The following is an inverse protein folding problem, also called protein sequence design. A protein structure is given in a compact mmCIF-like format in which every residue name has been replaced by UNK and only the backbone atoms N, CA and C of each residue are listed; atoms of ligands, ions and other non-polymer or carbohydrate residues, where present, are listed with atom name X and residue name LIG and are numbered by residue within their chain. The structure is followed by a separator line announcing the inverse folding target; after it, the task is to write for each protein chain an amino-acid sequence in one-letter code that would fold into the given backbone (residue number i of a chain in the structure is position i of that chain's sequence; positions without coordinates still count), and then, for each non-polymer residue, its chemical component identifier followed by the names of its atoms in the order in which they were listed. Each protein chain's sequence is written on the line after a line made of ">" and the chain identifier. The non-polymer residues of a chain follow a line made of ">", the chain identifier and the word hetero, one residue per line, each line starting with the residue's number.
data_IF_370980862493
#
_entry.id   IF_370980862493
#
_cell.length_a   1.000
_cell.length_b   1.000
_cell.length_c   1.000
_cell.angle_alpha   90.00
_cell.angle_beta   90.00
_cell.angle_gamma   90.00
#
_symmetry.space_group_name_H-M   'P 1'
#
loop_
_entity.id
_entity.type
_entity.pdbx_description
1 polymer ?
#
# COMPACT_ATOMS: atom_id res chain seq x y z
N UNK A 1 -34.81 50.49 33.88
CA UNK A 1 -34.42 49.19 34.59
C UNK A 1 -33.42 49.05 33.41
N UNK A 2 -32.66 48.79 33.65
CA UNK A 2 -31.22 48.39 32.50
C UNK A 2 -31.11 46.78 33.36
N UNK A 3 -30.61 46.41 32.48
CA UNK A 3 -30.14 44.66 33.06
C UNK A 3 -28.94 44.81 32.68
N UNK A 4 -27.79 44.98 33.36
CA UNK A 4 -26.24 44.90 33.06
C UNK A 4 -26.47 43.00 32.29
N UNK A 5 -25.71 43.02 31.13
CA UNK A 5 -25.01 41.98 30.03
C UNK A 5 -23.68 41.85 30.50
N UNK A 6 -23.57 41.34 31.45
CA UNK A 6 -21.87 40.28 31.64
C UNK A 6 -21.52 39.74 31.29
N UNK A 7 -21.11 39.74 29.77
CA UNK A 7 -20.00 38.91 29.15
C UNK A 7 -18.11 39.60 29.61
N UNK A 8 -18.40 39.15 31.25
CA UNK A 8 -16.72 38.29 31.49
C UNK A 8 -16.03 36.83 30.29
N UNK A 9 -15.60 38.45 29.64
CA UNK A 9 -14.42 36.62 28.81
C UNK A 9 -13.58 36.28 30.19
N UNK A 10 -13.75 35.18 31.09
CA UNK A 10 -13.46 34.18 31.93
C UNK A 10 -11.88 33.93 31.66
N UNK A 11 -10.67 34.09 31.78
CA UNK A 11 -9.40 33.52 31.38
C UNK A 11 -9.36 32.39 31.15
N UNK A 12 -8.59 31.49 30.65
CA UNK A 12 -8.45 29.90 30.28
C UNK A 12 -8.05 29.79 32.18
N UNK A 13 -7.45 30.13 32.59
CA UNK A 13 -7.15 29.83 34.10
C UNK A 13 -8.39 29.33 35.43
N UNK A 14 -8.95 30.87 34.92
CA UNK A 14 -10.54 30.65 35.97
C UNK A 14 -11.36 30.07 35.37
N UNK A 15 -11.31 29.45 33.97
CA UNK A 15 -12.34 28.45 33.26
C UNK A 15 -11.88 27.05 33.91
N UNK A 16 -10.87 26.41 33.93
CA UNK A 16 -10.21 25.35 34.78
C UNK A 16 -10.35 25.43 36.55
N UNK A 17 -10.19 26.39 37.24
CA UNK A 17 -10.43 26.57 38.62
C UNK A 17 -11.86 26.15 38.56
N UNK A 18 -12.80 26.94 38.08
CA UNK A 18 -14.38 26.84 37.95
C UNK A 18 -14.90 25.41 37.71
N UNK A 19 -14.15 24.80 36.51
CA UNK A 19 -14.06 23.69 36.32
C UNK A 19 -13.89 22.48 37.46
N UNK A 20 -12.62 22.55 38.19
CA UNK A 20 -12.17 21.96 38.98
C UNK A 20 -13.32 22.12 40.57
N UNK A 21 -13.65 23.27 40.81
CA UNK A 21 -14.75 23.75 41.73
C UNK A 21 -16.04 23.10 41.73
N UNK A 22 -16.70 23.21 40.77
CA UNK A 22 -17.62 22.52 40.42
C UNK A 22 -17.25 20.49 40.74
N UNK A 23 -16.44 20.07 39.24
CA UNK A 23 -16.09 19.11 39.80
C UNK A 23 -16.02 17.92 41.38
N UNK A 24 -15.25 18.85 42.21
CA UNK A 24 -14.52 18.81 43.39
C UNK A 24 -16.09 18.60 44.10
N UNK A 25 -17.31 19.97 44.00
CA UNK A 25 -18.74 19.35 44.83
C UNK A 25 -19.27 18.79 43.83
N UNK A 26 -19.80 18.10 42.75
CA UNK A 26 -20.23 17.17 42.04
C UNK A 26 -19.75 15.70 43.15
N UNK A 27 -18.29 15.83 43.37
CA UNK A 27 -17.96 14.31 44.34
C UNK A 27 -18.32 14.57 45.65
N UNK A 28 -18.40 15.64 46.00
CA UNK A 28 -18.58 15.50 47.37
C UNK A 28 -20.08 15.39 47.66
N UNK A 29 -21.51 15.63 46.73
CA UNK A 29 -22.06 15.86 46.91
C UNK A 29 -22.73 13.66 46.52
N UNK A 30 -22.06 13.40 45.72
CA UNK A 30 -22.13 12.09 45.77
C UNK A 30 -21.76 11.18 47.09
N UNK A 31 -20.48 11.62 47.45
CA UNK A 31 -20.18 10.65 48.78
C UNK A 31 -20.79 11.10 49.53
N UNK A 32 -21.32 12.35 49.90
CA UNK A 32 -22.53 12.08 50.78
C UNK A 32 -23.65 11.78 50.33
N UNK A 33 -24.34 11.32 49.55
CA UNK A 33 -25.40 10.75 48.96
C UNK A 33 -25.04 9.38 48.77
N UNK A 34 -23.97 8.60 48.60
CA UNK A 34 -24.15 7.47 49.09
C UNK A 34 -23.69 7.20 50.74
N UNK A 35 -22.79 8.00 51.50
CA UNK A 35 -22.83 8.16 53.18
C UNK A 35 -24.31 7.99 53.80
N UNK A 36 -25.62 8.81 53.35
CA UNK A 36 -26.63 8.90 53.94
C UNK A 36 -27.64 7.24 52.84
N UNK A 37 -26.74 6.38 52.75
CA UNK A 37 -27.91 5.41 52.03
C UNK A 37 -28.75 5.51 51.31
N UNK A 38 -28.87 6.70 50.42
CA UNK A 38 -29.46 7.34 49.22
C UNK A 38 -28.89 6.25 47.69
N UNK A 39 -29.87 5.27 47.07
CA UNK A 39 -29.77 4.55 46.49
C UNK A 39 -29.64 5.30 45.00
N UNK A 40 -28.54 5.30 44.02
CA UNK A 40 -28.33 5.88 42.96
C UNK A 40 -29.56 5.90 42.55
N UNK A 41 -30.20 7.27 41.52
CA UNK A 41 -31.35 7.55 41.02
C UNK A 41 -31.47 6.33 39.77
N UNK A 42 -32.31 5.27 39.77
CA UNK A 42 -32.29 4.45 38.61
C UNK A 42 -32.85 4.67 37.51
N UNK A 43 -31.41 4.94 36.54
CA UNK A 43 -31.64 5.73 35.05
C UNK A 43 -32.95 5.08 34.16
N UNK A 44 -33.75 5.63 34.04
CA UNK A 44 -34.81 5.41 33.34
C UNK A 44 -34.61 4.64 32.31
N UNK A 45 -35.38 3.23 31.69
CA UNK A 45 -34.43 2.14 30.91
C UNK A 45 -35.09 2.57 29.52
N UNK A 46 -35.36 3.79 29.29
CA UNK A 46 -35.58 4.46 28.27
C UNK A 46 -34.68 5.16 27.82
N UNK A 47 -33.93 5.55 28.82
CA UNK A 47 -32.15 6.30 28.13
C UNK A 47 -31.43 5.70 27.94
N UNK A 48 -31.18 4.39 28.74
CA UNK A 48 -30.15 3.56 28.80
C UNK A 48 -30.35 2.80 27.39
N UNK A 49 -31.57 2.86 26.70
CA UNK A 49 -32.20 2.62 25.39
C UNK A 49 -31.48 3.39 24.31
N UNK A 50 -32.06 4.81 24.75
CA UNK A 50 -31.28 5.66 23.93
C UNK A 50 -29.92 5.61 23.30
N UNK A 51 -29.45 6.06 24.96
CA UNK A 51 -27.85 5.36 24.48
C UNK A 51 -27.38 4.92 23.85
N UNK A 52 -27.77 3.00 23.90
CA UNK A 52 -27.25 1.82 23.45
C UNK A 52 -27.58 1.94 22.06
N UNK A 53 -28.85 2.57 21.05
CA UNK A 53 -29.23 2.90 19.90
C UNK A 53 -28.28 3.88 19.36
N UNK A 54 -27.95 5.13 20.13
CA UNK A 54 -26.98 5.81 19.95
C UNK A 54 -26.02 5.33 18.85
N UNK A 55 -25.25 4.17 20.00
CA UNK A 55 -24.10 4.01 19.97
C UNK A 55 -24.02 2.94 19.14
N UNK A 56 -24.96 2.17 18.84
CA UNK A 56 -25.38 1.20 17.83
C UNK A 56 -25.01 2.01 16.48
N UNK A 57 -25.70 3.13 16.27
CA UNK A 57 -26.06 3.54 14.83
C UNK A 57 -24.63 4.43 14.69
N UNK A 58 -23.96 4.67 15.38
CA UNK A 58 -22.54 5.16 15.33
C UNK A 58 -21.81 4.36 15.18
N UNK A 59 -21.44 2.90 16.10
CA UNK A 59 -20.83 1.84 15.65
C UNK A 59 -20.94 1.21 14.05
N UNK A 60 -22.13 1.00 14.04
CA UNK A 60 -22.52 0.44 12.62
C UNK A 60 -22.05 1.36 11.54
N UNK A 61 -22.19 3.05 11.49
CA UNK A 61 -22.11 4.02 10.44
C UNK A 61 -20.73 3.64 10.39
N UNK A 62 -19.69 3.89 11.65
CA UNK A 62 -17.86 3.50 11.61
C UNK A 62 -18.08 2.33 10.69
N UNK A 63 -18.23 1.27 11.36
CA UNK A 63 -17.85 -0.16 10.98
C UNK A 63 -18.31 0.30 9.19
N UNK A 64 -19.40 0.26 8.98
CA UNK A 64 -20.14 0.55 7.44
C UNK A 64 -18.57 1.51 6.18
N UNK A 65 -18.55 2.77 7.15
CA UNK A 65 -17.70 3.23 6.19
C UNK A 65 -16.06 2.94 6.29
N UNK A 66 -15.49 2.15 7.62
CA UNK A 66 -14.18 1.09 7.53
C UNK A 66 -14.64 -0.15 6.58
N UNK A 67 -15.83 -0.64 6.44
CA UNK A 67 -15.95 -1.51 5.08
C UNK A 67 -15.42 -1.22 4.07
N UNK A 68 -16.50 -0.05 3.30
CA UNK A 68 -16.18 0.62 2.33
C UNK A 68 -15.33 0.92 1.60
N UNK A 69 -13.97 1.42 2.62
CA UNK A 69 -13.41 2.18 2.27
C UNK A 69 -11.75 1.03 2.15
N UNK A 70 -11.95 -0.20 2.87
CA UNK A 70 -11.00 -1.05 3.34
C UNK A 70 -11.57 -2.33 2.54
N UNK A 71 -12.70 -2.82 2.55
CA UNK A 71 -12.88 -4.30 1.79
C UNK A 71 -13.36 -3.63 0.08
N UNK A 72 -14.12 -3.20 -0.22
CA UNK A 72 -14.55 -3.02 -1.59
C UNK A 72 -13.12 -3.19 -2.50
N UNK A 73 -12.39 -2.20 -2.59
CA UNK A 73 -10.93 -2.13 -3.16
C UNK A 73 -10.01 -3.28 -2.82
N UNK A 74 -10.25 -4.22 -1.76
CA UNK A 74 -9.34 -5.40 -1.81
C UNK A 74 -10.04 -6.62 -2.38
N UNK A 75 -11.36 -6.63 -2.54
CA UNK A 75 -11.89 -7.27 -3.07
C UNK A 75 -12.29 -7.51 -4.71
N UNK A 76 -12.45 -6.32 -5.12
CA UNK A 76 -12.36 -5.74 -7.01
C UNK A 76 -10.69 -6.03 -7.14
N UNK A 77 -9.54 -5.85 -5.98
CA UNK A 77 -8.37 -6.48 -6.52
C UNK A 77 -7.79 -8.22 -7.04
N UNK A 78 -9.08 -8.91 -5.72
CA UNK A 78 -8.75 -10.24 -6.01
C UNK A 78 -9.22 -10.78 -6.88
N UNK A 79 -10.64 -10.06 -7.56
CA UNK A 79 -11.56 -10.47 -8.79
C UNK A 79 -10.86 -10.28 -9.65
N UNK A 80 -10.07 -8.73 -10.15
CA UNK A 80 -9.57 -8.87 -11.50
C UNK A 80 -8.13 -10.17 -11.12
N UNK A 81 -7.56 -9.98 -9.96
CA UNK A 81 -5.99 -11.18 -10.08
C UNK A 81 -7.29 -12.32 -10.67
N UNK A 82 -7.93 -12.68 -10.08
CA UNK A 82 -8.53 -14.29 -9.94
C UNK A 82 -9.14 -14.60 -11.81
N UNK A 83 -9.48 -13.51 -12.25
CA UNK A 83 -9.94 -13.16 -13.88
C UNK A 83 -8.89 -13.41 -15.00
N UNK A 84 -7.70 -12.48 -14.18
CA UNK A 84 -6.46 -12.30 -15.06
C UNK A 84 -5.57 -13.63 -15.01
N UNK A 85 -5.82 -14.42 -14.01
CA UNK A 85 -4.78 -15.51 -13.46
C UNK A 85 -5.79 -17.08 -14.31
N UNK A 86 -6.60 -16.76 -15.16
CA UNK A 86 -7.53 -17.87 -15.83
C UNK A 86 -7.02 -17.52 -17.09
N UNK A 87 -6.04 -16.67 -17.51
CA UNK A 87 -5.42 -16.38 -19.04
C UNK A 87 -4.20 -17.29 -19.10
N UNK A 88 -3.79 -18.52 -20.11
CA UNK A 88 -2.48 -19.01 -20.28
C UNK A 88 -1.11 -18.08 -20.19
N UNK A 89 -1.62 -16.81 -20.92
CA UNK A 89 -0.09 -16.04 -21.42
C UNK A 89 0.05 -15.82 -19.40
N UNK A 90 -0.61 -15.49 -18.94
CA UNK A 90 -0.88 -14.58 -17.47
C UNK A 90 0.00 -15.27 -16.48
N UNK A 91 -0.55 -16.92 -16.42
CA UNK A 91 0.18 -18.26 -15.82
C UNK A 91 1.52 -17.99 -16.52
N UNK A 92 2.04 -17.96 -17.39
CA UNK A 92 3.53 -18.45 -18.01
C UNK A 92 4.06 -17.37 -17.28
N UNK A 93 3.49 -16.07 -17.53
CA UNK A 93 4.46 -14.59 -16.63
C UNK A 93 4.02 -14.99 -15.28
N UNK A 94 3.58 -15.33 -14.48
CA UNK A 94 3.71 -15.64 -12.97
C UNK A 94 5.19 -16.64 -12.89
N UNK A 95 5.10 -17.64 -13.18
CA UNK A 95 6.56 -18.50 -13.38
C UNK A 95 8.03 -17.69 -13.33
N UNK A 96 7.65 -16.71 -13.74
CA UNK A 96 9.07 -15.90 -14.02
C UNK A 96 8.77 -14.73 -12.50
N UNK A 97 7.55 -14.49 -12.46
CA UNK A 97 8.01 -13.55 -11.42
C UNK A 97 8.65 -14.10 -9.53
N UNK A 98 9.24 -13.55 -9.33
CA UNK A 98 9.55 -14.34 -7.98
C UNK A 98 9.66 -13.52 -6.59
N UNK A 99 9.62 -13.77 -5.79
CA UNK A 99 9.35 -12.85 -4.39
C UNK A 99 11.12 -12.95 -3.85
N UNK A 100 11.42 -11.62 -3.89
CA UNK A 100 12.77 -11.50 -3.45
C UNK A 100 12.72 -10.85 -1.65
N UNK A 101 13.65 -11.55 -0.61
CA UNK A 101 13.67 -11.27 0.32
C UNK A 101 15.05 -11.43 0.97
N UNK A 102 14.93 -10.56 1.90
CA UNK A 102 16.66 -10.42 2.55
C UNK A 102 16.32 -10.81 4.02
N UNK A 103 15.11 -11.33 4.38
CA UNK A 103 15.09 -12.13 5.87
C UNK A 103 14.81 -10.60 6.85
N UNK A 104 14.34 -9.33 6.25
CA UNK A 104 14.09 -8.77 7.13
C UNK A 104 13.28 -7.96 6.11
N UNK A 105 13.04 -7.40 4.78
CA UNK A 105 12.38 -7.22 3.75
C UNK A 105 11.96 -7.92 2.87
N UNK A 106 10.61 -7.81 1.73
CA UNK A 106 10.27 -8.53 0.96
C UNK A 106 10.09 -7.70 0.38
N UNK A 107 9.80 -8.01 -1.37
CA UNK A 107 9.67 -7.16 -2.50
C UNK A 107 9.00 -8.64 -3.70
N UNK A 108 9.05 -7.70 -4.67
CA UNK A 108 8.86 -8.75 -6.37
C UNK A 108 9.81 -8.09 -6.87
N UNK A 109 10.48 -9.67 -7.64
CA UNK A 109 11.37 -9.70 -9.03
C UNK A 109 11.13 -9.89 -9.71
N UNK A 110 11.68 -9.87 -11.08
CA UNK A 110 11.39 -11.16 -12.25
C UNK A 110 12.64 -11.74 -12.78
N UNK A 111 12.51 -13.00 -12.98
CA UNK A 111 13.87 -13.37 -13.61
C UNK A 111 13.72 -13.17 -15.48
N UNK A 112 15.02 -12.69 -16.06
CA UNK A 112 14.96 -11.96 -17.70
C UNK A 112 16.24 -12.90 -18.15
N UNK A 113 16.48 -13.98 -17.48
CA UNK A 113 17.32 -14.91 -18.86
C UNK A 113 17.09 -16.28 -17.84
N UNK A 114 17.15 -17.13 -18.50
CA UNK A 114 16.86 -18.45 -18.00
C UNK A 114 18.59 -19.07 -17.37
N UNK A 115 19.70 -18.30 -17.16
CA UNK A 115 20.70 -18.37 -16.24
C UNK A 115 20.47 -17.97 -15.13
N UNK A 116 19.35 -17.41 -14.62
CA UNK A 116 18.95 -16.77 -13.09
C UNK A 116 19.02 -15.18 -13.00
N UNK A 117 19.45 -14.30 -13.95
CA UNK A 117 19.01 -12.70 -13.96
C UNK A 117 17.97 -12.30 -13.61
N UNK A 118 17.76 -11.47 -12.13
CA UNK A 118 16.42 -11.59 -12.08
C UNK A 118 16.68 -9.49 -11.40
N UNK A 119 15.61 -9.06 -12.26
CA UNK A 119 15.70 -7.65 -11.85
C UNK A 119 14.69 -7.44 -10.52
N UNK A 120 14.98 -6.23 -9.94
CA UNK A 120 14.05 -5.74 -8.76
C UNK A 120 14.21 -4.37 -8.33
N UNK A 121 13.96 -3.59 -7.37
CA UNK A 121 14.42 -2.39 -6.70
C UNK A 121 15.35 -2.82 -6.04
N UNK A 122 16.26 -1.15 -6.45
CA UNK A 122 17.49 -1.40 -4.82
C UNK A 122 16.74 -1.04 -3.46
N UNK A 123 16.20 -0.12 -2.93
CA UNK A 123 15.56 -0.26 -1.81
C UNK A 123 15.31 -1.69 -1.25
N UNK A 124 15.18 -2.79 -2.27
CA UNK A 124 14.08 -4.29 -1.79
C UNK A 124 15.12 -5.05 -1.48
N UNK A 125 16.64 -4.74 -1.83
CA UNK A 125 17.74 -5.48 -1.79
C UNK A 125 18.46 -4.74 -0.42
N UNK A 126 18.19 -3.44 -0.35
CA UNK A 126 19.50 -2.36 0.52
C UNK A 126 19.66 -3.02 1.90
N UNK A 127 21.12 -2.69 1.73
CA UNK A 127 21.52 -3.45 3.34
C UNK A 127 21.40 -4.74 3.66
N UNK A 128 20.76 -5.64 2.44
CA UNK A 128 20.52 -7.37 2.78
C UNK A 128 22.12 -7.71 3.18
N UNK A 129 22.20 -8.72 3.96
CA UNK A 129 23.11 -9.76 4.63
C UNK A 129 22.84 -10.94 4.56
N UNK A 130 22.07 -10.81 3.76
CA UNK A 130 21.40 -12.29 3.04
C UNK A 130 20.22 -12.16 2.11
N UNK A 131 20.31 -12.57 0.65
CA UNK A 131 19.39 -12.16 -0.15
C UNK A 131 19.00 -14.02 -0.86
N UNK A 132 17.49 -13.94 -0.74
CA UNK A 132 16.85 -15.34 -1.34
C UNK A 132 15.95 -14.69 -2.30
N UNK A 133 15.86 -15.67 -3.76
CA UNK A 133 14.69 -15.51 -4.58
C UNK A 133 13.71 -16.72 -4.63
N UNK A 134 12.06 -16.26 -4.17
CA UNK A 134 11.73 -17.50 -4.18
C UNK A 134 10.82 -17.80 -5.76
N UNK A 135 11.39 -18.89 -6.62
CA UNK A 135 9.97 -18.69 -7.80
C UNK A 135 9.30 -19.92 -7.52
N UNK A 136 7.70 -19.45 -8.07
CA UNK A 136 6.49 -20.25 -7.47
C UNK A 136 6.82 -21.78 -7.68
N UNK A 137 7.37 -22.20 -8.76
CA UNK A 137 7.28 -23.77 -9.26
C UNK A 137 8.84 -24.42 -8.96
N UNK A 138 9.74 -23.73 -8.65
CA UNK A 138 11.15 -23.90 -8.29
C UNK A 138 11.80 -24.17 -6.88
N UNK A 139 10.95 -23.20 -6.03
CA UNK A 139 11.47 -23.09 -4.64
C UNK A 139 12.20 -21.84 -4.22
N UNK A 140 13.13 -22.45 -3.16
CA UNK A 140 13.69 -21.05 -2.60
C UNK A 140 15.25 -20.99 -3.44
N UNK A 141 15.94 -19.52 -3.58
CA UNK A 141 17.56 -20.00 -3.87
C UNK A 141 18.27 -18.55 -3.52
N UNK A 142 19.57 -18.93 -3.14
CA UNK A 142 20.07 -17.79 -2.81
C UNK A 142 20.76 -16.67 -4.05
N UNK A 143 21.04 -15.83 -3.49
CA UNK A 143 21.08 -14.70 -4.76
C UNK A 143 21.86 -13.88 -4.28
N UNK A 144 23.11 -13.44 -5.68
CA UNK A 144 23.82 -12.82 -5.27
C UNK A 144 23.50 -11.21 -5.96
N UNK A 145 23.56 -10.01 -5.60
CA UNK A 145 23.78 -9.16 -5.86
C UNK A 145 24.38 -8.31 -6.95
N UNK A 146 24.52 -8.69 -8.18
CA UNK A 146 24.95 -8.38 -9.19
C UNK A 146 25.41 -6.83 -9.71
N UNK A 147 24.46 -6.33 -9.58
CA UNK A 147 24.26 -4.88 -10.47
C UNK A 147 23.68 -4.10 -9.42
N UNK A 148 23.81 -2.86 -8.79
CA UNK A 148 22.93 -1.63 -7.81
C UNK A 148 22.94 -0.67 -9.02
N UNK A 149 21.75 0.10 -8.58
CA UNK A 149 21.56 1.51 -8.77
C UNK A 149 20.64 2.22 -8.51
N UNK A 150 21.09 2.81 -7.00
CA UNK A 150 20.48 3.51 -6.33
C UNK A 150 19.81 4.58 -7.12
N UNK A 151 20.41 5.57 -8.08
CA UNK A 151 20.00 6.28 -8.65
C UNK A 151 18.46 6.82 -9.02
N UNK A 152 18.46 5.27 -9.83
CA UNK A 152 17.08 5.20 -10.43
C UNK A 152 16.25 3.63 -9.84
N UNK A 153 16.82 3.39 -8.43
CA UNK A 153 15.95 1.99 -7.81
C UNK A 153 16.22 1.22 -8.37
N UNK A 154 17.11 0.61 -9.64
CA UNK A 154 16.41 -0.82 -9.63
C UNK A 154 18.16 -1.76 -9.28
N UNK A 155 18.03 -2.83 -9.63
CA UNK A 155 19.05 -3.80 -8.94
C UNK A 155 19.01 -5.40 -9.71
N UNK A 156 20.07 -5.80 -10.00
CA UNK A 156 19.93 -7.04 -10.81
C UNK A 156 20.61 -7.93 -9.89
N UNK A 157 19.79 -9.14 -9.83
CA UNK A 157 20.62 -10.32 -9.03
C UNK A 157 20.85 -11.88 -9.47
N UNK A 158 21.71 -12.65 -9.41
CA UNK A 158 22.37 -13.40 -9.94
C UNK A 158 21.59 -14.80 -8.90
N UNK A 159 20.68 -15.50 -9.65
CA UNK A 159 21.07 -16.92 -8.76
C UNK A 159 21.27 -17.92 -9.76
N UNK A 160 22.03 -18.81 -8.82
CA UNK A 160 22.93 -20.14 -9.31
C UNK A 160 21.81 -21.05 -9.92
N UNK A 161 21.73 -21.67 -11.52
CA UNK A 161 21.00 -22.49 -11.43
C UNK A 161 20.71 -22.32 -12.92
N UNK A 162 20.18 -22.96 -13.79
CA UNK A 162 19.70 -23.00 -15.29
C UNK A 162 17.88 -23.34 -15.75
N UNK A 163 17.54 -23.42 -16.62
CA UNK A 163 15.99 -23.67 -16.75
C UNK A 163 14.92 -22.83 -16.03
N UNK A 164 15.59 -21.56 -15.75
CA UNK A 164 14.71 -20.67 -15.36
C UNK A 164 13.73 -20.13 -16.05
N UNK A 165 12.24 -20.06 -15.84
CA UNK A 165 11.47 -19.24 -16.81
C UNK A 165 11.95 -17.64 -16.82
N UNK A 166 11.88 -17.12 -17.62
CA UNK A 166 12.21 -15.71 -17.98
C UNK A 166 11.64 -14.89 -18.75
N UNK A 167 10.99 -13.63 -18.45
CA UNK A 167 10.26 -12.62 -19.15
C UNK A 167 11.00 -12.09 -20.03
N UNK A 168 10.47 -11.60 -21.67
CA UNK A 168 10.65 -10.50 -22.50
C UNK A 168 10.86 -9.23 -22.11
N UNK A 169 12.03 -8.53 -22.28
CA UNK A 169 11.83 -7.17 -22.27
C UNK A 169 11.77 -6.67 -23.59
N UNK A 170 11.07 -5.20 -23.34
CA UNK A 170 10.52 -4.46 -24.96
C UNK A 170 11.61 -3.79 -24.87
N UNK A 171 12.19 -3.83 -26.12
CA UNK A 171 13.54 -3.12 -27.02
C UNK A 171 13.63 -1.69 -26.98
N UNK A 172 11.88 -1.07 -27.79
CA UNK A 172 11.66 -0.06 -27.95
C UNK A 172 10.33 0.34 -27.40
N UNK A 173 9.48 0.05 -26.31
CA UNK A 173 8.26 0.31 -25.77
C UNK A 173 7.59 1.47 -26.59
N UNK A 174 6.56 2.02 -26.58
CA UNK A 174 6.13 3.13 -26.53
C UNK A 174 4.90 3.20 -25.46
N UNK A 175 4.47 4.58 -24.90
CA UNK A 175 3.99 4.56 -23.69
C UNK A 175 3.07 5.51 -24.67
N UNK A 176 1.73 4.90 -24.77
CA UNK A 176 1.01 5.69 -25.16
C UNK A 176 -0.82 6.01 -24.11
N UNK A 177 -0.97 7.17 -23.79
CA UNK A 177 -1.85 7.33 -22.74
C UNK A 177 -3.55 6.82 -23.06
N UNK A 178 -3.73 6.34 -21.50
CA UNK A 178 -4.92 4.83 -21.68
C UNK A 178 -4.32 3.81 -22.43
N UNK A 179 -3.64 3.43 -22.64
CA UNK A 179 -3.26 2.22 -22.95
C UNK A 179 -3.26 1.29 -21.80
N UNK A 180 -3.63 0.33 -22.14
CA UNK A 180 -3.78 -1.23 -20.94
C UNK A 180 -2.47 -1.49 -20.57
N UNK A 181 -2.28 -1.50 -19.32
CA UNK A 181 -0.97 -2.40 -18.65
C UNK A 181 -1.21 -3.16 -17.84
N UNK A 182 -0.18 -4.67 -17.75
CA UNK A 182 -0.73 -5.81 -16.65
C UNK A 182 0.25 -5.69 -15.66
N UNK A 183 0.78 -6.28 -14.61
CA UNK A 183 1.62 -6.11 -13.58
C UNK A 183 1.02 -7.30 -13.08
N UNK A 184 2.58 -8.31 -12.42
CA UNK A 184 2.54 -8.97 -11.79
C UNK A 184 3.97 -8.76 -10.32
N UNK A 185 3.14 -9.46 -9.35
CA UNK A 185 3.60 -8.93 -7.89
C UNK A 185 2.97 -9.80 -6.56
N UNK A 186 4.35 -9.28 -5.92
CA UNK A 186 4.05 -10.07 -4.60
C UNK A 186 3.49 -9.18 -3.22
N UNK A 187 1.97 -8.50 -3.67
CA UNK A 187 1.46 -7.54 -2.28
C UNK A 187 1.28 -8.23 -0.92
N UNK A 188 1.76 -7.34 -0.10
CA UNK A 188 1.06 -7.59 1.54
C UNK A 188 2.14 -9.56 1.35
N UNK A 189 1.12 -10.48 1.62
CA UNK A 189 1.30 -11.65 2.08
C UNK A 189 0.89 -12.67 0.71
N UNK A 190 0.30 -11.68 -0.23
CA UNK A 190 -0.38 -13.08 -1.08
C UNK A 190 1.08 -12.56 -2.15
N UNK A 191 1.31 -13.94 -3.27
CA UNK A 191 2.00 -14.13 -4.00
C UNK A 191 1.76 -14.41 -5.45
N UNK A 192 1.98 -13.47 -6.43
CA UNK A 192 1.49 -14.06 -8.04
C UNK A 192 -0.01 -13.51 -8.19
N UNK A 193 0.24 -12.28 -7.50
CA UNK A 193 -1.07 -11.50 -7.76
C UNK A 193 -1.34 -10.95 -9.52
N UNK A 194 -1.91 -10.74 -10.03
CA UNK A 194 -2.01 -10.15 -11.29
C UNK A 194 -2.74 -8.93 -11.60
N UNK A 195 -2.42 -7.73 -12.02
CA UNK A 195 -3.00 -6.73 -12.03
C UNK A 195 -3.10 -6.15 -13.22
N UNK A 196 -4.32 -5.50 -13.70
CA UNK A 196 -4.47 -4.16 -14.81
C UNK A 196 -4.15 -2.97 -13.93
N UNK A 197 -3.80 -2.08 -14.81
CA UNK A 197 -3.81 -0.26 -14.73
C UNK A 197 -3.87 0.24 -16.01
N UNK A 198 -3.80 1.54 -16.00
CA UNK A 198 -4.13 1.97 -17.75
C UNK A 198 -3.04 3.34 -17.56
N UNK A 199 -2.05 3.38 -18.45
CA UNK A 199 -0.96 4.41 -18.69
C UNK A 199 -1.57 5.85 -18.42
N UNK A 200 -1.06 6.84 -17.77
CA UNK A 200 -1.08 8.07 -18.00
C UNK A 200 0.40 8.57 -18.30
N UNK A 201 0.88 10.06 -17.85
CA UNK A 201 1.58 10.40 -18.55
C UNK A 201 2.62 10.51 -17.70
N UNK A 202 4.41 10.38 -18.32
CA UNK A 202 5.46 10.89 -17.39
C UNK A 202 5.44 11.77 -16.57
N UNK A 203 6.56 11.99 -15.19
CA UNK A 203 6.36 12.24 -14.32
C UNK A 203 7.96 12.41 -14.16
N UNK A 204 8.85 13.68 -13.75
CA UNK A 204 9.85 14.03 -13.06
C UNK A 204 9.54 13.57 -12.13
N UNK A 205 10.38 13.34 -11.03
CA UNK A 205 10.43 13.46 -9.53
C UNK A 205 11.75 14.47 -9.50
N UNK A 206 11.34 14.62 -7.69
CA UNK A 206 12.48 16.08 -7.43
C UNK A 206 13.88 14.77 -6.71
N UNK A 207 14.64 15.05 -7.37
CA UNK A 207 15.71 14.29 -7.28
C UNK A 207 16.45 13.34 -8.17
N UNK A 208 15.44 12.41 -8.96
CA UNK A 208 15.44 11.70 -9.98
C UNK A 208 15.99 11.69 -11.11
N UNK A 209 16.78 11.13 -11.64
CA UNK A 209 17.72 11.44 -13.08
C UNK A 209 16.91 11.39 -14.07
N UNK A 210 16.01 10.54 -14.26
CA UNK A 210 15.32 9.86 -15.30
C UNK A 210 13.22 10.18 -15.32
N UNK A 211 12.91 10.07 -16.47
CA UNK A 211 11.31 10.40 -16.19
C UNK A 211 11.08 9.41 -15.87
N UNK A 212 9.65 9.13 -15.33
CA UNK A 212 9.17 7.89 -14.94
C UNK A 212 8.30 8.32 -15.12
N UNK A 213 7.46 6.31 -15.64
CA UNK A 213 5.74 6.38 -15.86
C UNK A 213 4.98 6.58 -14.76
N UNK A 214 4.13 7.20 -14.88
CA UNK A 214 2.79 6.52 -14.32
C UNK A 214 1.67 6.02 -14.61
N UNK A 215 1.10 5.46 -13.83
CA UNK A 215 0.15 4.26 -14.20
C UNK A 215 -1.09 4.38 -13.20
N UNK A 216 -2.43 4.65 -13.62
CA UNK A 216 -3.83 4.31 -12.97
C UNK A 216 -4.13 3.46 -12.63
N UNK A 217 -3.41 2.26 -11.16
CA UNK A 217 -3.58 0.91 -11.06
C UNK A 217 -3.57 0.54 -9.67
N UNK A 218 -4.13 0.00 -8.73
CA UNK A 218 -3.83 -0.78 -7.56
C UNK A 218 -2.64 -0.98 -7.02
N UNK A 219 -1.41 -0.34 -6.93
CA UNK A 219 -0.15 -0.37 -6.20
C UNK A 219 -0.22 -0.52 -5.24
N UNK A 220 0.10 -1.89 -3.92
CA UNK A 220 0.41 -1.92 -2.56
C UNK A 220 1.92 -2.15 -2.30
N UNK A 221 1.83 -2.12 -0.99
CA UNK A 221 3.56 -2.36 -0.24
C UNK A 221 3.80 -4.08 -1.26
N UNK A 222 4.73 -4.31 -1.38
CA UNK A 222 5.17 -5.62 -1.95
C UNK A 222 5.41 -5.71 -3.28
N UNK A 223 4.54 -4.98 -4.11
CA UNK A 223 4.56 -4.29 -5.47
C UNK A 223 5.78 -4.04 -6.09
N UNK A 224 6.80 -3.39 -5.16
CA UNK A 224 8.02 -2.76 -5.33
C UNK A 224 9.71 -4.15 -6.11
N UNK A 225 9.72 -3.78 -7.49
CA UNK A 225 10.42 -4.46 -8.31
C UNK A 225 9.68 -5.80 -9.54
N UNK A 226 8.32 -5.06 -9.10
CA UNK A 226 6.88 -5.73 -10.26
C UNK A 226 7.41 -5.64 -11.47
N UNK A 227 7.54 -6.56 -12.36
CA UNK A 227 7.05 -5.95 -14.14
C UNK A 227 6.22 -5.78 -14.32
N UNK A 228 5.94 -4.27 -15.43
CA UNK A 228 4.81 -3.87 -15.76
C UNK A 228 4.58 -4.47 -17.32
N UNK A 229 3.95 -5.30 -17.62
CA UNK A 229 3.67 -5.73 -19.05
C UNK A 229 2.73 -4.87 -20.36
N UNK A 230 3.05 -5.33 -21.32
CA UNK A 230 1.99 -4.97 -22.52
C UNK A 230 1.24 -5.91 -22.76
N UNK A 231 0.33 -5.25 -23.61
CA UNK A 231 -0.65 -6.45 -24.33
C UNK A 231 0.08 -7.62 -24.97
N UNK A 232 1.63 -7.54 -24.93
CA UNK A 232 1.87 -8.72 -25.82
C UNK A 232 3.04 -9.39 -25.15
N UNK A 233 2.63 -9.44 -23.71
CA UNK A 233 3.47 -9.68 -22.14
C UNK A 233 4.96 -9.43 -22.27
N UNK A 234 5.51 -8.48 -23.29
CA UNK A 234 6.87 -7.82 -23.01
C UNK A 234 7.03 -6.94 -22.11
N UNK A 235 8.14 -6.85 -21.39
CA UNK A 235 8.22 -6.03 -19.34
C UNK A 235 8.64 -5.09 -20.48
N UNK A 236 8.06 -3.58 -19.72
CA UNK A 236 7.93 -2.28 -20.53
C UNK A 236 8.35 -1.14 -19.42
N UNK A 237 8.18 -1.83 -17.77
CA UNK A 237 8.60 -1.38 -17.16
C UNK A 237 8.65 -1.64 -15.53
N UNK A 238 9.56 -1.48 -14.39
CA UNK A 238 9.45 -1.78 -13.07
C UNK A 238 8.92 -0.76 -12.36
N UNK A 239 7.54 -1.72 -11.46
CA UNK A 239 7.12 -0.64 -10.37
C UNK A 239 7.99 -0.41 -9.33
N UNK A 240 8.10 0.71 -8.94
CA UNK A 240 9.20 1.13 -7.72
C UNK A 240 8.43 2.09 -6.64
N UNK A 241 7.29 2.66 -6.66
CA UNK A 241 6.92 3.74 -5.72
C UNK A 241 5.36 3.87 -6.42
N UNK A 242 4.16 4.84 -5.60
CA UNK A 242 3.08 5.14 -5.65
C UNK A 242 3.01 6.83 -4.93
N UNK A 243 2.42 7.83 -5.57
CA UNK A 243 2.50 8.89 -5.59
C UNK A 243 0.50 9.21 -5.51
N UNK A 244 0.11 10.77 -4.59
CA UNK A 244 -0.64 11.01 -5.23
C UNK A 244 -0.49 11.90 -5.97
N UNK A 245 -1.50 12.18 -7.21
CA UNK A 245 -1.50 13.37 -8.33
C UNK A 245 -2.96 13.51 -8.82
N UNK A 246 -3.17 14.68 -8.56
CA UNK A 246 -4.70 15.04 -9.63
C UNK A 246 -4.82 15.28 -10.23
N UNK A 247 -5.92 14.54 -11.18
CA UNK A 247 -7.10 14.52 -10.64
C UNK A 247 -7.03 13.44 -10.65
N UNK A 248 -6.10 12.25 -10.67
CA UNK A 248 -6.53 10.70 -10.80
C UNK A 248 -6.16 10.25 -9.39
N UNK A 249 -5.64 10.80 -7.77
CA UNK A 249 -5.90 10.35 -7.11
C UNK A 249 -4.27 9.50 -6.39
N UNK A 250 -4.61 8.47 -6.33
CA UNK A 250 -3.34 7.62 -6.07
C UNK A 250 -3.16 6.85 -7.34
N UNK A 251 -1.66 7.37 -7.89
CA UNK A 251 -1.12 6.59 -8.99
C UNK A 251 0.11 5.20 -8.61
N UNK A 252 0.29 4.33 -9.46
CA UNK A 252 1.76 3.54 -9.59
C UNK A 252 2.83 4.28 -10.17
N UNK A 253 3.86 4.31 -9.69
CA UNK A 253 5.18 4.58 -10.49
C UNK A 253 6.00 3.78 -11.10
N UNK A 254 6.51 3.53 -12.30
CA UNK A 254 7.36 2.66 -12.54
C UNK A 254 8.77 3.18 -13.66
N UNK A 255 9.79 2.91 -13.58
CA UNK A 255 11.05 3.34 -14.16
C UNK A 255 10.73 2.62 -15.34
N UNK A 256 10.82 3.00 -16.70
CA UNK A 256 10.57 2.75 -17.95
C UNK A 256 12.01 1.89 -18.14
N UNK A 257 11.34 0.54 -19.06
CA UNK A 257 12.64 -0.70 -19.32
C UNK A 257 13.84 -0.04 -19.81
N UNK A 258 13.64 0.98 -20.34
CA UNK A 258 14.72 2.03 -21.41
C UNK A 258 15.68 2.27 -20.73
N UNK A 259 15.56 2.71 -19.23
CA UNK A 259 16.67 2.82 -18.46
C UNK A 259 17.30 1.49 -18.25
N UNK A 260 16.94 0.61 -17.50
CA UNK A 260 17.87 -0.59 -17.53
C UNK A 260 18.78 -1.03 -18.99
N UNK A 261 17.91 -1.17 -20.13
CA UNK A 261 18.89 -1.07 -20.97
C UNK A 261 19.73 -0.41 -21.29
N UNK A 262 19.63 1.17 -21.03
CA UNK A 262 21.07 1.94 -20.99
C UNK A 262 22.06 1.94 -20.01
N UNK A 263 21.59 1.30 -18.47
CA UNK A 263 22.73 0.78 -17.90
C UNK A 263 23.39 -0.52 -17.85
N UNK A 264 23.16 -0.89 -18.83
CA UNK A 264 23.74 -2.51 -18.96
C UNK A 264 24.29 -2.50 -20.02
N UNK A 265 24.40 -1.00 -21.40
CA UNK A 265 25.52 -1.49 -22.41
C UNK A 265 26.58 -0.83 -21.98
#
# INVERSE_FOLDING_TARGET
>A
MHKPTIEEDLTEEEFIELVLAEQQKALAEDRQQRIQGKKPKKQRPIVKWIIWSMAFVLFFNTFALLFQIYTIPAIEFLKVSTRLSAQEDIQLYKKAVVEVSTGSSKGTGFAISHDGLVVTNDHVVDNAQTLSVVFPEKGIFEAELVESYPEVDLAVLQVQGDDFPALELAQNPSFTKNERVYFIGNPLAFTGIANEGILLETTLLEDWPETVMMMQAPVYKGNSGSPVLDEKGQVIGIIFATMKKEPYGRVGLFVPIQVLHNLRQ
#
